data_IF_313372039319
#
_entry.id   IF_313372039319
#
_cell.length_a   1.000
_cell.length_b   1.000
_cell.length_c   1.000
_cell.angle_alpha   90.00
_cell.angle_beta   90.00
_cell.angle_gamma   90.00
#
_symmetry.space_group_name_H-M   'P 1'
#
loop_
_entity.id
_entity.type
_entity.pdbx_description
1 polymer ?
#
# COMPACT_ATOMS: atom_id res chain seq x y z
N UNK A 1 -4.28 23.79 35.48
CA UNK A 1 -5.05 23.06 34.01
C UNK A 1 -6.45 23.81 33.49
N UNK A 2 -6.80 24.63 34.19
CA UNK A 2 -7.85 25.82 32.73
C UNK A 2 -7.67 26.27 31.96
N UNK A 3 -6.00 26.88 32.16
CA UNK A 3 -5.27 27.21 30.93
C UNK A 3 -4.90 26.60 29.91
N UNK A 4 -4.09 25.62 30.77
CA UNK A 4 -3.94 24.19 29.30
C UNK A 4 -5.37 23.46 29.01
N UNK A 5 -6.24 23.79 29.48
CA UNK A 5 -7.67 23.15 28.53
C UNK A 5 -8.34 24.14 27.75
N UNK A 6 -7.96 25.40 27.68
CA UNK A 6 -8.40 26.65 27.39
C UNK A 6 -7.78 26.81 25.95
N UNK A 7 -6.12 26.73 26.10
CA UNK A 7 -5.48 26.29 24.47
C UNK A 7 -5.81 25.07 23.44
N UNK A 8 -6.14 24.20 24.60
CA UNK A 8 -6.98 23.10 23.46
C UNK A 8 -8.04 23.25 22.92
N UNK A 9 -9.12 24.07 23.34
CA UNK A 9 -9.84 24.39 22.77
C UNK A 9 -10.15 25.25 21.61
N UNK A 10 -9.01 26.53 21.89
CA UNK A 10 -8.74 27.48 20.95
C UNK A 10 -8.11 27.01 19.96
N UNK A 11 -7.20 26.40 20.25
CA UNK A 11 -6.50 25.30 18.85
C UNK A 11 -7.60 24.32 17.93
N UNK A 12 -8.15 23.50 18.80
CA UNK A 12 -9.11 22.61 17.77
C UNK A 12 -10.30 23.59 17.08
N UNK A 13 -10.89 24.97 17.76
CA UNK A 13 -11.46 26.10 17.05
C UNK A 13 -10.80 27.04 15.89
N UNK A 14 -9.59 26.89 15.89
CA UNK A 14 -8.75 27.62 14.77
C UNK A 14 -8.61 26.64 13.76
N UNK A 15 -8.11 25.53 14.56
CA UNK A 15 -8.08 24.29 13.38
C UNK A 15 -9.50 23.55 12.22
N UNK A 16 -10.65 23.37 13.03
CA UNK A 16 -11.57 23.61 12.92
C UNK A 16 -11.93 24.26 11.81
N UNK A 17 -12.38 25.61 12.42
CA UNK A 17 -12.83 26.79 11.41
C UNK A 17 -11.77 26.98 9.73
N UNK A 18 -10.55 27.15 10.30
CA UNK A 18 -9.69 27.47 9.23
C UNK A 18 -10.18 26.11 7.87
N UNK A 19 -10.75 24.73 7.94
CA UNK A 19 -11.00 24.15 7.35
C UNK A 19 -12.62 24.31 6.41
N UNK A 20 -13.43 24.90 6.95
CA UNK A 20 -14.55 25.21 6.43
C UNK A 20 -14.43 26.80 5.49
N UNK A 21 -13.25 27.59 5.36
CA UNK A 21 -13.22 28.91 4.67
C UNK A 21 -12.43 28.30 3.30
N UNK A 22 -12.06 27.13 3.05
CA UNK A 22 -11.72 26.57 1.96
C UNK A 22 -12.24 25.51 1.47
N UNK A 23 -13.32 25.40 2.19
CA UNK A 23 -14.56 24.41 1.35
C UNK A 23 -15.63 24.68 0.07
N UNK A 24 -15.49 25.85 -0.06
CA UNK A 24 -15.96 26.68 -0.95
C UNK A 24 -15.53 26.07 -2.24
N UNK A 25 -15.93 25.07 -2.83
CA UNK A 25 -15.05 25.13 -4.57
C UNK A 25 -16.73 25.43 -5.44
N UNK A 26 -16.14 25.90 -6.80
CA UNK A 26 -17.87 26.18 -7.63
C UNK A 26 -17.97 24.73 -7.69
N UNK A 27 -19.16 24.80 -8.37
CA UNK A 27 -20.14 23.75 -8.41
C UNK A 27 -19.67 22.71 -9.73
N UNK A 28 -19.58 21.57 -9.44
CA UNK A 28 -19.13 21.29 -10.27
C UNK A 28 -19.71 20.70 -11.73
N UNK A 29 -19.44 20.88 -12.89
CA UNK A 29 -20.02 21.16 -14.13
C UNK A 29 -20.48 19.57 -14.53
N UNK A 30 -21.52 19.90 -15.24
CA UNK A 30 -22.87 19.39 -16.10
C UNK A 30 -22.45 17.68 -16.33
N UNK A 31 -23.18 16.76 -15.75
CA UNK A 31 -22.03 15.44 -16.28
C UNK A 31 -22.07 15.15 -17.36
N UNK A 32 -20.71 15.01 -17.68
CA UNK A 32 -20.45 14.69 -19.22
C UNK A 32 -20.81 13.36 -19.03
N UNK A 33 -21.41 12.48 -20.48
CA UNK A 33 -21.36 11.12 -20.96
C UNK A 33 -20.47 9.82 -20.57
N UNK A 34 -20.75 9.04 -20.35
CA UNK A 34 -19.60 8.30 -19.30
C UNK A 34 -18.93 7.79 -20.70
N UNK A 35 -17.37 8.05 -20.31
CA UNK A 35 -16.25 7.05 -21.48
C UNK A 35 -16.50 6.26 -21.48
N UNK A 36 -16.17 5.59 -23.19
CA UNK A 36 -16.11 4.14 -23.20
C UNK A 36 -15.19 4.06 -22.62
N UNK A 37 -15.34 2.44 -21.87
CA UNK A 37 -14.73 1.27 -20.99
C UNK A 37 -12.97 1.64 -21.57
N UNK A 38 -12.35 1.47 -21.02
CA UNK A 38 -10.66 1.89 -21.40
C UNK A 38 -10.37 0.37 -21.55
N UNK A 39 -9.35 -0.15 -22.71
CA UNK A 39 -9.08 -1.48 -23.17
C UNK A 39 -8.67 -2.27 -21.80
N UNK A 40 -9.12 -3.69 -22.08
CA UNK A 40 -8.33 -4.36 -21.36
C UNK A 40 -6.83 -4.54 -21.05
N UNK A 41 -6.43 -4.66 -19.71
CA UNK A 41 -4.56 -4.49 -19.89
C UNK A 41 -4.20 -5.64 -20.43
N UNK A 42 -2.98 -4.92 -20.90
CA UNK A 42 -2.23 -6.13 -22.10
C UNK A 42 -2.21 -7.57 -20.81
N UNK A 43 -2.45 -8.53 -21.23
CA UNK A 43 -2.12 -10.04 -20.86
C UNK A 43 -0.76 -10.06 -19.94
N UNK A 44 -0.32 -10.86 -19.01
CA UNK A 44 1.15 -10.73 -18.43
C UNK A 44 1.39 -12.20 -18.54
N UNK A 45 2.36 -12.33 -19.44
CA UNK A 45 2.95 -13.67 -19.64
C UNK A 45 3.51 -14.71 -18.54
N UNK A 46 3.03 -14.15 -17.20
CA UNK A 46 3.33 -15.06 -16.32
C UNK A 46 3.02 -16.60 -15.87
N UNK A 47 1.94 -17.10 -17.08
CA UNK A 47 1.21 -18.31 -17.32
C UNK A 47 2.46 -19.39 -17.75
N UNK A 48 2.78 -18.91 -18.94
CA UNK A 48 3.95 -19.81 -19.85
C UNK A 48 4.97 -20.58 -19.05
N UNK A 49 5.43 -19.99 -17.91
CA UNK A 49 6.49 -20.24 -17.04
C UNK A 49 6.77 -20.68 -15.53
N UNK A 50 5.24 -20.50 -14.88
CA UNK A 50 4.70 -20.23 -13.41
C UNK A 50 5.35 -21.72 -13.23
N UNK A 51 5.85 -23.03 -13.44
CA UNK A 51 6.01 -24.42 -13.42
C UNK A 51 7.50 -24.59 -13.34
N UNK A 52 8.37 -23.28 -13.79
CA UNK A 52 9.91 -23.84 -13.95
C UNK A 52 10.17 -22.45 -12.87
N UNK A 53 9.28 -21.41 -12.52
CA UNK A 53 9.50 -20.39 -11.16
C UNK A 53 9.74 -21.27 -9.88
N UNK A 54 8.62 -22.04 -9.69
CA UNK A 54 8.24 -22.82 -9.04
C UNK A 54 9.42 -24.13 -8.80
N UNK A 55 9.77 -24.66 -9.82
CA UNK A 55 10.73 -25.52 -9.77
C UNK A 55 12.23 -24.88 -8.84
N UNK A 56 12.36 -23.78 -9.85
CA UNK A 56 13.53 -22.86 -9.28
C UNK A 56 13.57 -22.42 -7.89
N UNK A 57 11.91 -22.26 -7.33
CA UNK A 57 11.91 -21.77 -5.63
C UNK A 57 12.05 -22.87 -4.84
N UNK A 58 11.68 -24.41 -4.85
CA UNK A 58 11.76 -25.51 -4.67
C UNK A 58 13.56 -25.70 -4.29
N UNK A 59 13.94 -25.93 -5.65
CA UNK A 59 15.42 -26.51 -5.04
C UNK A 59 16.39 -25.17 -4.36
N UNK A 60 16.09 -23.84 -5.05
CA UNK A 60 16.53 -23.05 -3.96
C UNK A 60 16.55 -22.68 -2.69
N UNK A 61 15.14 -23.48 -2.19
CA UNK A 61 14.76 -23.60 -0.72
C UNK A 61 15.79 -24.68 0.07
N UNK A 62 16.02 -25.61 -1.00
CA UNK A 62 16.47 -26.99 -0.48
C UNK A 62 18.25 -26.40 -0.48
N UNK A 63 18.34 -25.94 -1.18
CA UNK A 63 19.97 -25.45 -1.12
C UNK A 63 20.26 -24.89 0.12
N UNK A 64 19.68 -23.53 0.27
CA UNK A 64 19.48 -23.05 1.19
C UNK A 64 19.56 -23.58 2.60
N UNK A 65 18.54 -24.51 2.84
CA UNK A 65 18.40 -25.56 3.84
C UNK A 65 19.41 -26.29 3.97
N UNK A 66 20.33 -27.42 3.09
CA UNK A 66 21.43 -27.63 3.13
C UNK A 66 22.64 -26.63 3.76
N UNK A 67 22.91 -25.96 2.71
CA UNK A 67 24.28 -24.88 3.49
C UNK A 67 23.77 -24.71 4.73
N UNK A 68 22.72 -24.29 5.59
CA UNK A 68 22.64 -23.89 6.60
C UNK A 68 22.84 -24.80 7.97
N UNK A 69 22.18 -25.99 7.51
CA UNK A 69 22.46 -27.08 8.11
C UNK A 69 23.60 -27.19 8.43
N UNK A 70 24.19 -27.58 7.49
CA UNK A 70 25.74 -27.70 7.48
C UNK A 70 26.61 -26.77 8.91
N UNK A 71 25.71 -25.63 9.20
CA UNK A 71 26.48 -25.06 10.77
C UNK A 71 26.20 -25.78 11.67
N UNK A 72 24.92 -26.47 11.83
CA UNK A 72 24.28 -26.74 13.49
C UNK A 72 24.81 -28.39 13.36
N UNK A 73 26.13 -28.93 13.00
CA UNK A 73 26.41 -29.86 13.76
C UNK A 73 27.01 -29.31 14.79
N UNK A 74 26.43 -30.16 16.39
CA UNK A 74 27.46 -29.49 17.33
C UNK A 74 29.08 -29.92 17.24
N UNK A 75 29.50 -28.88 18.13
CA UNK A 75 30.75 -29.17 18.56
C UNK A 75 30.26 -30.15 19.90
N UNK A 76 31.36 -31.30 20.10
CA UNK A 76 31.64 -32.62 21.12
C UNK A 76 31.65 -31.69 22.45
#
# INVERSE_FOLDING_TARGET
MKDLQNKYYFLAFFLFGVLSAFADGPDPPPPAPPPPPPPPPPGLAVDENIFVLLSIAILFGIYIIYKNNIKLKSPI
#
